data_IF_957079023913
#
_entry.id   IF_957079023913
#
_cell.length_a   1.000
_cell.length_b   1.000
_cell.length_c   1.000
_cell.angle_alpha   90.00
_cell.angle_beta   90.00
_cell.angle_gamma   90.00
#
_symmetry.space_group_name_H-M   'P 1'
#
loop_
_entity.id
_entity.type
_entity.pdbx_description
1 polymer ?
#
# COMPACT_ATOMS: atom_id res chain seq x y z
N UNK A 1 -13.73 -19.33 -22.24
CA UNK A 1 -15.13 -17.98 -21.74
C UNK A 1 -15.67 -18.82 -20.43
N UNK A 2 -15.00 -17.80 -19.29
CA UNK A 2 -15.70 -18.22 -17.90
C UNK A 2 -16.88 -17.65 -17.56
N UNK A 3 -18.09 -18.32 -17.06
CA UNK A 3 -19.45 -17.59 -17.01
C UNK A 3 -18.93 -16.83 -15.54
N UNK A 4 -19.93 -16.30 -15.43
CA UNK A 4 -19.63 -14.68 -14.03
C UNK A 4 -19.55 -15.20 -13.14
N UNK A 5 -20.27 -16.56 -12.55
CA UNK A 5 -20.51 -17.03 -11.11
C UNK A 5 -19.12 -17.91 -11.33
N UNK A 6 -17.64 -18.62 -11.80
CA UNK A 6 -16.95 -18.45 -11.83
C UNK A 6 -15.85 -17.47 -11.26
N UNK A 7 -16.11 -16.27 -12.57
CA UNK A 7 -15.34 -14.85 -12.53
C UNK A 7 -15.70 -14.71 -10.89
N UNK A 8 -16.73 -14.39 -10.17
CA UNK A 8 -17.35 -13.92 -9.25
C UNK A 8 -16.65 -15.22 -7.92
N UNK A 9 -16.61 -16.35 -8.32
CA UNK A 9 -16.04 -17.62 -7.51
C UNK A 9 -14.19 -17.27 -7.36
N UNK A 10 -13.40 -16.79 -8.40
CA UNK A 10 -12.50 -16.45 -8.80
C UNK A 10 -11.55 -15.57 -7.56
N UNK A 11 -12.51 -14.45 -8.41
CA UNK A 11 -12.17 -13.26 -7.44
C UNK A 11 -12.57 -13.28 -6.09
N UNK A 12 -13.21 -14.00 -5.75
CA UNK A 12 -13.74 -14.05 -3.93
C UNK A 12 -12.34 -14.90 -3.51
N UNK A 13 -12.51 -16.04 -4.00
CA UNK A 13 -11.39 -16.88 -3.08
C UNK A 13 -10.28 -16.31 -3.42
N UNK A 14 -9.49 -15.52 -4.00
CA UNK A 14 -8.60 -14.66 -4.26
C UNK A 14 -8.43 -13.85 -3.39
N UNK A 15 -9.40 -12.81 -3.16
CA UNK A 15 -9.76 -11.67 -2.08
C UNK A 15 -9.58 -12.35 -0.82
N UNK A 16 -9.59 -13.51 -0.56
CA UNK A 16 -9.45 -14.08 0.78
C UNK A 16 -8.58 -14.74 0.82
N UNK A 17 -7.38 -14.84 -0.02
CA UNK A 17 -6.19 -15.34 0.17
C UNK A 17 -5.44 -14.48 1.23
N UNK A 18 -4.31 -15.86 1.99
CA UNK A 18 -3.45 -14.85 2.79
C UNK A 18 -2.29 -14.03 2.13
N UNK A 19 -1.89 -14.56 0.66
CA UNK A 19 -1.42 -13.86 -0.33
C UNK A 19 -1.72 -11.91 -0.52
N UNK A 20 -3.00 -11.90 -1.25
CA UNK A 20 -4.04 -10.42 -1.15
C UNK A 20 -3.96 -10.05 0.44
N UNK A 21 -4.18 -10.41 1.33
CA UNK A 21 -4.06 -9.87 2.55
C UNK A 21 -2.90 -9.46 2.87
N UNK A 22 -1.72 -9.98 2.99
CA UNK A 22 -0.60 -9.41 2.96
C UNK A 22 0.28 -8.40 1.96
N UNK A 23 -0.37 -8.37 0.34
CA UNK A 23 0.13 -7.58 -0.59
C UNK A 23 -0.97 -6.26 -0.16
N UNK A 24 -2.47 -6.22 0.52
CA UNK A 24 -2.89 -4.57 0.86
C UNK A 24 -2.53 -4.61 2.30
N UNK A 25 -1.81 -5.05 3.18
CA UNK A 25 -1.18 -4.36 4.36
C UNK A 25 0.18 -4.06 3.69
N UNK A 26 0.98 -4.59 2.70
CA UNK A 26 1.85 -3.45 1.76
C UNK A 26 1.57 -2.50 1.01
N UNK A 27 0.30 -2.20 0.45
CA UNK A 27 0.10 -1.14 0.05
C UNK A 27 -0.23 -0.18 1.00
N UNK A 28 -1.19 -0.92 1.94
CA UNK A 28 -1.54 0.62 2.72
C UNK A 28 -0.18 1.06 3.90
N UNK A 29 0.89 0.81 3.93
CA UNK A 29 2.01 0.84 4.70
C UNK A 29 2.59 1.89 3.45
N UNK A 30 2.77 1.46 2.52
CA UNK A 30 3.70 2.74 1.23
C UNK A 30 2.62 3.51 1.23
N UNK A 31 0.94 3.62 0.85
CA UNK A 31 0.56 4.59 1.11
C UNK A 31 0.18 5.77 2.57
N UNK A 32 0.83 5.53 3.29
CA UNK A 32 1.39 5.49 4.99
C UNK A 32 -0.18 5.81 5.66
N UNK A 33 -0.75 4.65 5.39
CA UNK A 33 -2.42 4.34 5.73
C UNK A 33 -1.82 3.03 7.18
N UNK A 34 -0.90 3.31 8.09
CA UNK A 34 -0.17 2.19 8.96
C UNK A 34 -1.42 1.86 9.99
N UNK A 35 -0.76 0.81 10.90
CA UNK A 35 -2.22 0.21 11.88
C UNK A 35 -2.28 1.29 13.14
N UNK A 36 -1.47 2.11 13.22
CA UNK A 36 -1.22 3.63 14.42
C UNK A 36 -2.24 4.07 14.26
N UNK A 37 -3.51 4.64 13.31
CA UNK A 37 -4.33 4.94 12.80
C UNK A 37 -5.74 4.51 13.10
N UNK A 38 -5.68 3.05 13.69
CA UNK A 38 -6.69 2.08 14.05
C UNK A 38 -6.69 2.36 15.32
N UNK A 39 -5.34 2.72 16.26
CA UNK A 39 -4.80 2.38 17.50
C UNK A 39 -5.98 3.32 18.62
N UNK A 40 -6.50 2.50 19.27
CA UNK A 40 -7.36 2.83 20.80
C UNK A 40 -7.32 2.92 21.81
N UNK A 41 -7.21 3.87 22.95
CA UNK A 41 -6.97 4.13 24.11
C UNK A 41 -8.34 3.54 24.94
N UNK A 42 -7.36 2.69 25.76
CA UNK A 42 -8.70 2.10 26.71
C UNK A 42 -8.46 2.10 28.42
N UNK A 43 -9.36 2.37 29.09
CA UNK A 43 -9.87 2.14 30.71
C UNK A 43 -10.58 1.22 31.16
N UNK A 44 -10.11 1.00 32.35
CA UNK A 44 -11.03 0.59 33.50
C UNK A 44 -12.40 1.18 33.96
N UNK A 45 -13.24 0.81 33.88
CA UNK A 45 -14.00 2.00 34.67
C UNK A 45 -14.14 1.50 35.78
N UNK A 46 -15.08 2.04 36.82
CA UNK A 46 -15.70 1.76 38.28
C UNK A 46 -16.20 0.21 38.33
N UNK A 47 -16.81 -0.38 37.16
CA UNK A 47 -17.66 -1.43 37.59
C UNK A 47 -16.71 -1.80 36.73
N UNK A 48 -15.51 -2.32 36.24
CA UNK A 48 -14.32 -3.24 35.66
C UNK A 48 -14.25 -3.26 34.53
N UNK A 49 -15.43 -2.43 33.40
CA UNK A 49 -15.60 -3.19 32.36
C UNK A 49 -14.21 -2.08 31.47
N UNK A 50 -13.67 -2.43 30.21
CA UNK A 50 -13.22 -1.83 29.36
C UNK A 50 -13.86 -1.06 28.56
N UNK A 51 -13.57 0.15 28.48
CA UNK A 51 -14.36 1.33 27.93
C UNK A 51 -12.99 1.90 27.33
N UNK A 52 -13.45 2.27 25.64
CA UNK A 52 -12.58 3.42 25.19
C UNK A 52 -12.38 4.85 25.44
N UNK A 53 -11.27 5.56 25.72
CA UNK A 53 -10.84 6.74 26.46
C UNK A 53 -11.14 7.52 24.85
N UNK A 54 -11.90 7.85 25.28
CA UNK A 54 -12.25 9.28 24.20
C UNK A 54 -11.64 10.59 24.57
N UNK A 55 -11.57 10.84 25.66
CA UNK A 55 -11.03 11.64 26.94
C UNK A 55 -9.74 12.17 26.42
N UNK A 56 -8.81 11.30 26.43
CA UNK A 56 -7.36 11.00 26.68
C UNK A 56 -7.17 11.42 25.11
N UNK A 57 -5.70 12.29 24.73
CA UNK A 57 -5.46 13.16 23.42
C UNK A 57 -4.74 11.60 22.97
N UNK A 58 -4.90 11.02 21.65
CA UNK A 58 -4.92 10.55 20.69
C UNK A 58 -4.48 10.60 19.23
N UNK A 59 -3.14 10.95 19.21
CA UNK A 59 -2.99 11.78 18.19
C UNK A 59 -2.07 10.53 17.44
N UNK A 60 -2.09 10.30 16.28
CA UNK A 60 -1.84 9.10 15.45
C UNK A 60 -1.44 9.55 14.14
N UNK A 61 0.14 9.25 14.28
CA UNK A 61 1.00 9.66 13.11
C UNK A 61 1.92 8.64 12.23
N UNK A 62 0.98 7.94 11.12
CA UNK A 62 2.39 6.87 10.76
C UNK A 62 3.48 8.16 10.05
N UNK A 63 4.87 7.51 9.84
CA UNK A 63 5.91 7.63 9.55
C UNK A 63 6.81 6.74 8.23
N UNK A 64 6.15 7.51 7.16
CA UNK A 64 6.81 6.89 5.82
C UNK A 64 7.40 6.33 5.57
N UNK A 65 8.43 5.30 6.86
CA UNK A 65 9.62 5.26 6.43
C UNK A 65 9.71 4.39 5.08
N UNK A 66 8.59 3.29 4.86
CA UNK A 66 7.93 2.29 3.88
C UNK A 66 8.26 3.05 2.51
N UNK A 67 7.88 4.04 2.38
CA UNK A 67 7.46 4.82 0.81
C UNK A 67 8.94 5.19 1.12
N UNK A 68 9.41 6.11 1.24
CA UNK A 68 10.95 6.39 1.14
C UNK A 68 11.84 5.19 0.69
N UNK A 69 11.41 3.70 1.68
CA UNK A 69 12.41 2.98 1.59
C UNK A 69 12.24 2.28 -0.14
N UNK A 70 10.91 2.46 -0.47
CA UNK A 70 10.31 1.48 -1.82
C UNK A 70 11.09 2.81 -2.83
N UNK A 71 10.56 4.15 -2.76
CA UNK A 71 10.86 5.29 -3.82
C UNK A 71 12.46 5.06 -4.10
N UNK A 72 13.55 4.95 -2.64
CA UNK A 72 14.82 4.81 -2.89
C UNK A 72 15.17 3.46 -3.86
N UNK A 73 14.49 2.43 -3.93
CA UNK A 73 14.76 1.33 -4.71
C UNK A 73 14.16 1.42 -5.86
N UNK A 74 12.90 2.01 -6.03
CA UNK A 74 12.68 2.14 -7.83
C UNK A 74 13.46 3.23 -8.20
N UNK A 75 13.72 4.12 -7.69
CA UNK A 75 15.02 5.32 -8.36
C UNK A 75 15.93 4.91 -8.35
N UNK A 76 16.83 4.13 -7.54
CA UNK A 76 18.03 3.08 -7.64
C UNK A 76 17.88 2.17 -9.01
N UNK A 77 17.06 1.35 -9.24
CA UNK A 77 17.31 0.64 -10.37
C UNK A 77 16.60 1.62 -11.57
N UNK A 78 15.92 2.62 -11.46
CA UNK A 78 15.94 3.16 -12.50
C UNK A 78 16.65 4.55 -12.62
N UNK A 79 17.58 4.56 -12.15
CA UNK A 79 18.44 5.77 -12.61
C UNK A 79 19.32 5.56 -13.99
N UNK A 80 19.66 5.01 -14.37
CA UNK A 80 20.60 4.20 -15.24
C UNK A 80 20.15 5.55 -16.33
N UNK A 81 21.01 5.95 -17.00
CA UNK A 81 20.96 7.17 -18.31
C UNK A 81 21.15 6.62 -19.72
N UNK A 82 20.97 4.87 -19.21
CA UNK A 82 21.15 4.20 -20.52
C UNK A 82 19.47 3.77 -21.10
N UNK A 83 19.62 3.30 -22.55
CA UNK A 83 18.57 3.03 -23.26
C UNK A 83 18.00 0.86 -22.08
N UNK A 84 16.59 1.26 -22.21
CA UNK A 84 16.22 0.18 -21.22
C UNK A 84 16.66 -1.01 -22.00
N UNK A 85 17.09 -1.43 -23.10
CA UNK A 85 17.32 -2.27 -24.22
C UNK A 85 18.52 -1.68 -25.44
N UNK A 86 19.37 -1.88 -25.58
CA UNK A 86 20.67 -1.56 -26.38
C UNK A 86 21.39 -2.88 -27.17
N UNK A 87 20.85 -2.35 -28.27
CA UNK A 87 21.47 -3.35 -29.67
C UNK A 87 22.72 -2.27 -30.72
N UNK A 88 23.47 -2.86 -31.59
CA UNK A 88 24.31 -2.55 -32.01
C UNK A 88 24.07 -2.51 -33.29
N UNK A 89 22.77 -2.76 -33.92
CA UNK A 89 21.97 -2.39 -35.17
C UNK A 89 21.00 -1.10 -34.75
N UNK A 90 21.87 -0.51 -35.54
CA UNK A 90 20.73 1.11 -35.73
C UNK A 90 19.53 0.96 -35.64
N UNK A 91 19.11 0.32 -37.17
CA UNK A 91 17.44 0.49 -37.46
C UNK A 91 16.56 -0.38 -36.63
N UNK A 92 17.66 -1.69 -35.86
CA UNK A 92 16.87 -2.51 -34.49
C UNK A 92 16.42 -2.05 -33.45
N UNK A 93 18.18 -0.97 -33.22
CA UNK A 93 17.56 0.56 -31.94
C UNK A 93 16.23 1.21 -32.04
N UNK A 94 15.76 2.09 -33.14
CA UNK A 94 15.00 2.71 -33.76
C UNK A 94 13.97 2.16 -33.94
N UNK A 95 13.70 0.72 -33.97
CA UNK A 95 12.77 0.17 -33.55
C UNK A 95 11.97 0.20 -32.37
N UNK A 96 12.99 -0.87 -31.53
CA UNK A 96 12.75 -1.16 -30.08
C UNK A 96 12.76 0.39 -29.48
N UNK A 97 13.41 1.43 -29.56
CA UNK A 97 12.53 2.72 -28.98
C UNK A 97 11.34 3.02 -29.02
N UNK A 98 10.61 2.64 -30.17
CA UNK A 98 9.00 2.81 -30.32
C UNK A 98 8.16 2.31 -28.85
N UNK A 99 9.00 1.20 -28.68
CA UNK A 99 8.22 -0.07 -27.40
C UNK A 99 8.26 0.39 -26.24
N UNK A 100 10.18 0.94 -25.91
CA UNK A 100 10.42 1.14 -24.59
C UNK A 100 10.89 2.64 -24.46
N UNK A 101 9.82 3.11 -24.81
CA UNK A 101 9.87 4.77 -24.61
C UNK A 101 9.87 5.34 -23.02
N UNK A 102 9.60 6.50 -23.29
CA UNK A 102 9.06 6.80 -21.45
C UNK A 102 7.87 6.58 -21.19
N UNK A 103 7.02 6.26 -21.42
CA UNK A 103 5.68 5.80 -20.91
C UNK A 103 6.00 4.41 -20.61
N UNK A 104 6.92 3.36 -21.67
CA UNK A 104 7.43 2.23 -20.71
C UNK A 104 7.92 2.40 -19.52
N UNK A 105 9.05 3.35 -19.63
CA UNK A 105 9.47 3.63 -18.25
C UNK A 105 8.74 4.08 -16.73
N UNK A 106 7.45 4.73 -17.28
CA UNK A 106 6.59 5.41 -16.06
C UNK A 106 5.91 3.82 -15.71
N UNK A 107 5.56 3.33 -16.61
CA UNK A 107 5.45 1.75 -16.50
C UNK A 107 5.77 0.63 -15.33
N UNK A 108 7.57 1.04 -15.93
CA UNK A 108 7.83 -0.03 -15.07
C UNK A 108 8.41 0.55 -13.52
N UNK A 109 7.95 1.78 -13.87
CA UNK A 109 8.72 2.51 -12.23
C UNK A 109 7.23 2.28 -11.53
N UNK A 110 6.18 1.54 -11.89
CA UNK A 110 4.97 2.02 -11.33
C UNK A 110 4.92 -0.15 -10.86
N UNK A 111 4.92 -0.81 -11.83
CA UNK A 111 5.96 -1.89 -11.67
C UNK A 111 6.50 -2.90 -10.57
N UNK A 112 8.04 -1.74 -10.47
CA UNK A 112 8.59 -2.04 -9.54
C UNK A 112 8.26 -1.63 -7.93
N UNK A 113 7.74 -0.49 -7.89
CA UNK A 113 7.49 0.16 -6.79
C UNK A 113 6.03 -0.44 -6.05
N UNK A 114 4.85 -0.99 -6.64
CA UNK A 114 3.81 -1.66 -6.47
C UNK A 114 4.46 -3.26 -6.48
N UNK A 115 5.30 -3.85 -7.05
CA UNK A 115 5.90 -5.17 -6.99
C UNK A 115 6.88 -4.82 -5.16
N UNK A 116 7.24 -4.07 -4.96
CA UNK A 116 8.00 -3.94 -3.80
C UNK A 116 7.29 -3.66 -2.43
N UNK A 117 6.26 -2.78 -2.70
CA UNK A 117 5.04 -2.37 -2.26
C UNK A 117 4.23 -3.36 -1.50
N UNK A 118 3.85 -4.50 -2.71
CA UNK A 118 3.16 -5.70 -2.36
C UNK A 118 3.21 -7.16 -2.20
N UNK A 119 4.54 -7.35 -2.83
CA UNK A 119 5.37 -8.77 -3.01
C UNK A 119 5.38 -9.14 -4.66
N UNK A 120 4.36 -8.55 -5.23
CA UNK A 120 3.84 -8.86 -6.87
C UNK A 120 3.33 -8.41 -7.37
N UNK A 121 3.73 -7.72 -8.82
CA UNK A 121 2.71 -6.80 -9.39
C UNK A 121 2.85 -7.94 -10.87
N UNK A 122 2.43 -6.82 -11.90
CA UNK A 122 1.80 -7.05 -13.35
C UNK A 122 2.33 -5.64 -14.12
N UNK A 123 2.37 -6.95 -14.95
CA UNK A 123 2.61 -6.33 -16.25
C UNK A 123 1.79 -6.62 -17.77
N UNK A 124 1.23 -6.12 -18.37
CA UNK A 124 0.39 -6.79 -19.50
C UNK A 124 0.78 -5.89 -20.60
N UNK A 125 0.71 -6.93 -22.04
CA UNK A 125 0.49 -6.24 -23.11
C UNK A 125 -0.56 -5.76 -23.61
N UNK A 126 -0.69 -5.11 -23.94
CA UNK A 126 -2.23 -4.67 -25.32
C UNK A 126 -1.79 -3.95 -26.69
N UNK A 127 -2.81 -4.14 -27.31
CA UNK A 127 -2.68 -2.96 -28.56
C UNK A 127 -3.16 -1.54 -28.43
N UNK A 128 -2.26 -0.42 -29.04
CA UNK A 128 -3.11 0.76 -29.38
C UNK A 128 -4.11 0.74 -30.36
N UNK A 129 -4.42 1.79 -30.65
CA UNK A 129 -5.59 2.05 -31.70
C UNK A 129 -4.78 2.30 -33.08
N UNK A 130 -3.66 2.13 -33.38
CA UNK A 130 -2.68 1.91 -34.56
C UNK A 130 -2.33 0.53 -34.69
N UNK A 131 -2.48 -0.28 -33.64
CA UNK A 131 -2.44 -1.80 -33.70
C UNK A 131 -0.89 -2.10 -33.18
N UNK A 132 -0.41 -1.38 -33.05
CA UNK A 132 1.01 -1.20 -31.69
C UNK A 132 1.10 -2.09 -30.79
N UNK A 133 1.66 -2.42 -30.27
CA UNK A 133 2.01 -3.13 -28.88
C UNK A 133 3.02 -2.31 -28.13
N UNK A 134 1.79 -2.01 -26.91
CA UNK A 134 1.93 -1.32 -25.50
C UNK A 134 1.97 -2.07 -24.35
N UNK A 135 2.64 -1.60 -23.35
CA UNK A 135 2.48 -2.18 -21.84
C UNK A 135 1.82 -1.24 -21.26
N UNK A 136 1.03 -1.71 -19.89
CA UNK A 136 0.52 -1.29 -18.94
C UNK A 136 1.24 -1.59 -17.72
N UNK A 137 1.05 -1.46 -16.86
CA UNK A 137 1.03 -1.49 -15.39
C UNK A 137 -0.14 -1.80 -14.66
N UNK A 138 -0.32 -3.40 -13.98
CA UNK A 138 -1.60 -3.49 -13.51
C UNK A 138 -1.14 -3.89 -12.00
N UNK A 139 -1.85 -3.23 -10.77
CA UNK A 139 -1.53 -4.03 -9.42
C UNK A 139 -1.41 -5.23 -9.28
N UNK A 140 -1.11 -6.27 -8.35
CA UNK A 140 -0.97 -7.56 -7.99
C UNK A 140 -2.39 -7.81 -6.78
N UNK A 141 -3.04 -6.51 -6.74
CA UNK A 141 -4.20 -6.83 -6.08
C UNK A 141 -5.43 -6.99 -6.75
N UNK A 142 -5.49 -6.41 -7.87
CA UNK A 142 -7.02 -6.32 -8.88
C UNK A 142 -6.63 -7.45 -9.95
N UNK A 143 -5.18 -8.38 -9.85
CA UNK A 143 -5.19 -9.51 -10.46
C UNK A 143 -5.47 -11.03 -10.16
N UNK A 144 -6.26 -11.68 -10.78
CA UNK A 144 -6.40 -12.83 -10.69
C UNK A 144 -6.09 -13.72 -11.64
N UNK A 145 -5.27 -15.04 -11.07
CA UNK A 145 -4.35 -15.88 -12.12
C UNK A 145 -5.28 -17.35 -12.23
N UNK A 146 -6.29 -17.79 -13.11
CA UNK A 146 -6.30 -18.72 -13.56
C UNK A 146 -6.08 -20.11 -14.34
N UNK A 147 -5.63 -21.17 -13.18
CA UNK A 147 -4.73 -22.28 -13.74
C UNK A 147 -5.84 -22.54 -14.79
N UNK A 148 -4.46 -23.56 -16.19
CA UNK A 148 -5.14 -23.82 -17.09
C UNK A 148 -5.64 -25.49 -16.34
N UNK A 149 -6.79 -26.22 -17.07
CA UNK A 149 -7.17 -27.41 -16.25
C UNK A 149 -5.89 -28.94 -15.80
N UNK A 150 -5.24 -28.85 -17.25
CA UNK A 150 -4.43 -29.30 -17.42
C UNK A 150 -2.93 -29.46 -17.32
N UNK A 151 -2.43 -28.10 -16.95
CA UNK A 151 -0.88 -27.22 -16.69
C UNK A 151 -1.46 -26.46 -16.00
N UNK A 152 -1.22 -26.58 -14.63
CA UNK A 152 -1.29 -26.34 -13.38
C UNK A 152 -0.34 -24.89 -13.32
N UNK A 153 1.11 -24.73 -14.26
CA UNK A 153 2.04 -23.86 -14.63
C UNK A 153 1.44 -23.00 -15.51
N UNK A 154 0.74 -23.38 -16.26
CA UNK A 154 -0.01 -22.00 -17.33
C UNK A 154 -1.19 -21.70 -16.76
N UNK A 155 -1.34 -20.79 -17.89
CA UNK A 155 -2.48 -19.43 -17.09
C UNK A 155 -3.22 -19.67 -18.72
N UNK A 156 -5.07 -20.06 -18.23
CA UNK A 156 -5.96 -20.20 -19.17
C UNK A 156 -6.64 -18.85 -19.18
N UNK A 157 -6.75 -18.08 -17.93
CA UNK A 157 -7.21 -16.75 -17.99
C UNK A 157 -6.42 -15.99 -17.14
N UNK A 158 -6.66 -14.76 -17.30
CA UNK A 158 -6.47 -13.77 -16.27
C UNK A 158 -7.64 -12.56 -16.13
N UNK A 159 -8.06 -12.73 -14.99
CA UNK A 159 -9.18 -11.83 -14.26
C UNK A 159 -8.62 -10.61 -13.87
N UNK A 160 -8.51 -9.29 -14.76
CA UNK A 160 -8.09 -8.04 -14.40
C UNK A 160 -9.50 -7.10 -13.69
N UNK A 161 -9.01 -6.67 -12.30
CA UNK A 161 -10.68 -5.92 -11.91
C UNK A 161 -9.87 -5.14 -10.95
N UNK A 162 -10.69 -3.64 -11.12
CA UNK A 162 -10.19 -2.32 -10.16
C UNK A 162 -11.95 -1.62 -9.96
N UNK A 163 -11.66 -0.79 -9.62
CA UNK A 163 -12.63 0.08 -9.13
C UNK A 163 -12.64 1.48 -10.43
N UNK A 164 -13.33 1.58 -11.00
CA UNK A 164 -13.21 2.33 -12.04
C UNK A 164 -13.91 3.61 -11.83
N UNK A 165 -15.08 4.04 -11.24
CA UNK A 165 -16.03 5.23 -10.60
C UNK A 165 -17.06 4.56 -9.37
N UNK A 166 -17.31 6.15 -8.93
CA UNK A 166 -18.51 5.87 -8.16
C UNK A 166 -19.21 6.88 -8.65
N UNK A 167 -20.52 5.86 -8.76
CA UNK A 167 -21.67 6.48 -9.36
C UNK A 167 -22.79 6.30 -8.05
N UNK A 168 -23.48 7.48 -7.72
CA UNK A 168 -24.91 7.98 -6.94
C UNK A 168 -24.33 6.86 -5.68
N UNK A 169 -23.40 6.88 -4.97
CA UNK A 169 -22.62 6.28 -3.70
C UNK A 169 -22.42 4.65 -4.13
N UNK A 170 -22.41 4.21 -5.18
CA UNK A 170 -21.89 2.99 -5.47
C UNK A 170 -20.71 2.53 -6.07
N UNK A 171 -19.81 2.32 -5.80
CA UNK A 171 -18.62 1.48 -6.71
C UNK A 171 -18.97 0.73 -7.74
N UNK A 172 -18.66 1.26 -9.12
CA UNK A 172 -18.72 0.36 -9.99
C UNK A 172 -17.06 -0.35 -10.35
N UNK A 173 -17.13 -1.34 -10.41
CA UNK A 173 -15.99 -2.04 -10.59
C UNK A 173 -15.96 -2.68 -11.89
N UNK A 174 -15.35 -2.39 -13.03
CA UNK A 174 -14.59 -3.52 -13.95
C UNK A 174 -13.84 -4.46 -13.64
N UNK A 175 -14.13 -5.79 -14.38
CA UNK A 175 -13.64 -6.77 -14.77
C UNK A 175 -13.60 -6.58 -15.88
N UNK A 176 -12.23 -7.31 -16.35
CA UNK A 176 -11.51 -7.99 -17.83
C UNK A 176 -11.30 -9.07 -17.39
N UNK A 177 -11.87 -10.02 -18.30
CA UNK A 177 -11.78 -11.76 -18.63
C UNK A 177 -10.93 -11.57 -19.49
N UNK A 178 -9.24 -12.45 -19.11
CA UNK A 178 -8.88 -12.08 -20.63
C UNK A 178 -8.16 -13.65 -20.92
N UNK A 179 -8.54 -14.40 -22.37
CA UNK A 179 -7.73 -15.72 -22.65
C UNK A 179 -6.39 -15.33 -23.62
N UNK A 180 -6.25 -16.52 -23.85
CA UNK A 180 -5.42 -16.39 -25.45
C UNK A 180 -5.10 -15.40 -26.35
N UNK A 181 -7.15 -15.63 -26.40
CA UNK A 181 -7.48 -14.83 -27.83
C UNK A 181 -8.21 -12.99 -28.02
N UNK A 182 -8.84 -12.93 -26.54
CA UNK A 182 -9.51 -11.87 -26.76
C UNK A 182 -9.84 -11.39 -25.14
N UNK A 183 -10.87 -10.50 -24.85
CA UNK A 183 -11.00 -10.03 -23.35
C UNK A 183 -12.51 -9.58 -23.77
N UNK A 184 -12.95 -10.30 -22.12
CA UNK A 184 -14.37 -9.91 -22.09
C UNK A 184 -14.60 -8.80 -21.01
N UNK A 185 -15.39 -8.04 -20.82
CA UNK A 185 -15.60 -6.87 -20.51
C UNK A 185 -16.83 -7.14 -19.80
N UNK A 186 -16.77 -6.83 -18.16
CA UNK A 186 -18.17 -7.08 -17.29
C UNK A 186 -17.81 -5.47 -16.75
N UNK A 187 -19.00 -4.86 -15.62
CA UNK A 187 -19.40 -4.12 -14.83
C UNK A 187 -19.59 -5.18 -13.62
N UNK A 188 -19.51 -4.70 -12.41
CA UNK A 188 -19.56 -5.01 -11.20
C UNK A 188 -20.28 -4.10 -10.38
N UNK A 189 -21.93 -3.75 -10.61
CA UNK A 189 -22.40 -2.72 -9.23
C UNK A 189 -23.35 -3.64 -8.25
N UNK A 190 -22.91 -3.61 -6.82
CA UNK A 190 -23.29 -3.75 -5.49
C UNK A 190 -22.80 -5.23 -5.52
N UNK A 191 -23.43 -6.58 -5.63
CA UNK A 191 -22.83 -7.91 -6.01
C UNK A 191 -23.00 -8.19 -7.08
N UNK A 192 -23.66 -7.16 -8.33
CA UNK A 192 -24.72 -8.09 -9.54
C UNK A 192 -23.34 -7.57 -10.19
N UNK A 193 -22.82 -8.75 -11.71
CA UNK A 193 -21.91 -8.77 -12.73
C UNK A 193 -22.93 -8.61 -13.67
N UNK A 194 -22.60 -7.83 -14.55
CA UNK A 194 -23.04 -8.03 -16.03
C UNK A 194 -22.44 -7.76 -17.33
N UNK A 195 -22.60 -7.96 -18.02
CA UNK A 195 -21.56 -7.67 -19.26
C UNK A 195 -21.69 -6.37 -19.67
N UNK A 196 -20.19 -5.55 -19.98
CA UNK A 196 -20.51 -3.88 -20.24
C UNK A 196 -21.06 -3.95 -21.17
N UNK A 197 -22.08 -3.16 -21.20
CA UNK A 197 -22.77 -2.59 -22.74
C UNK A 197 -22.21 -1.51 -23.21
N UNK A 198 -21.39 -0.47 -22.69
CA UNK A 198 -20.64 0.16 -23.16
C UNK A 198 -19.21 0.20 -24.32
N UNK A 199 -18.83 -0.81 -24.28
CA UNK A 199 -17.69 -1.70 -25.06
C UNK A 199 -18.67 -1.71 -26.49
N UNK A 200 -18.29 -1.58 -27.81
CA UNK A 200 -18.94 -1.60 -28.90
C UNK A 200 -18.64 -3.34 -29.18
N UNK A 201 -17.43 -3.45 -28.71
CA UNK A 201 -16.94 -4.66 -29.22
C UNK A 201 -16.91 -5.65 -27.84
N UNK A 202 -17.69 -6.80 -27.49
CA UNK A 202 -17.74 -7.67 -26.54
C UNK A 202 -17.97 -8.63 -26.40
N UNK A 203 -17.13 -9.79 -26.35
CA UNK A 203 -15.43 -9.92 -26.38
C UNK A 203 -14.73 -9.20 -27.08
N UNK A 204 -13.76 -8.82 -27.21
CA UNK A 204 -12.69 -7.84 -28.09
C UNK A 204 -11.47 -8.77 -28.01
N UNK A 205 -11.37 -8.76 -29.13
CA UNK A 205 -9.51 -9.70 -29.80
C UNK A 205 -9.15 -8.91 -29.33
N UNK A 206 -7.83 -9.00 -29.21
CA UNK A 206 -6.24 -8.24 -28.27
C UNK A 206 -6.06 -7.76 -29.08
N UNK A 207 -5.90 -7.51 -30.64
CA UNK A 207 -5.69 -6.92 -31.62
C UNK A 207 -6.68 -6.43 -32.67
N UNK A 208 -7.32 -5.09 -32.86
CA UNK A 208 -8.09 -4.74 -33.37
C UNK A 208 -7.62 -3.73 -34.82
N UNK A 209 -7.39 -4.23 -35.59
CA UNK A 209 -7.44 -3.21 -37.02
C UNK A 209 -8.36 -2.32 -37.48
N UNK A 210 -8.52 -0.96 -38.08
CA UNK A 210 -9.67 -0.69 -38.71
C UNK A 210 -10.42 -1.17 -39.48
N UNK A 211 -11.83 -1.09 -39.93
CA UNK A 211 -12.73 -1.79 -40.90
C UNK A 211 -11.87 -1.31 -41.67
N UNK A 212 -11.94 -2.50 -43.38
CA UNK A 212 -11.32 -2.19 -44.46
C UNK A 212 -12.61 -1.08 -45.09
N UNK A 213 -12.85 -1.07 -46.34
CA UNK A 213 -13.11 0.24 -47.04
C UNK A 213 -14.74 -1.02 -47.05
N UNK A 214 -14.99 -1.57 -47.07
CA UNK A 214 -16.09 -2.48 -46.88
C UNK A 214 -16.73 -2.95 -45.26
N UNK A 215 -16.41 -2.39 -44.76
CA UNK A 215 -16.59 -2.42 -42.60
C UNK A 215 -16.68 -3.36 -42.22
N UNK A 216 -15.18 -4.36 -42.90
CA UNK A 216 -14.89 -5.31 -41.52
C UNK A 216 -14.09 -5.25 -41.52
N UNK A 217 -13.89 -5.64 -40.05
CA UNK A 217 -12.91 -5.54 -38.82
C UNK A 217 -11.75 -6.69 -39.43
N UNK A 218 -10.40 -6.29 -39.29
CA UNK A 218 -9.12 -7.23 -39.15
C UNK A 218 -9.34 -7.53 -37.57
N UNK A 219 -8.58 -8.65 -37.35
CA UNK A 219 -8.02 -8.86 -36.13
C UNK A 219 -6.77 -10.05 -35.81
N UNK A 220 -6.49 -9.58 -34.97
CA UNK A 220 -5.21 -10.52 -34.55
C UNK A 220 -5.46 -10.91 -32.99
N UNK A 221 -4.51 -11.95 -32.77
CA UNK A 221 -4.11 -12.43 -31.27
C UNK A 221 -2.77 -12.35 -30.89
N UNK A 222 -2.56 -12.18 -29.32
CA UNK A 222 -1.31 -12.79 -28.75
C UNK A 222 -0.82 -13.77 -28.62
N UNK A 223 -1.94 -15.20 -28.93
CA UNK A 223 -2.13 -16.28 -28.70
C UNK A 223 -1.76 -17.08 -27.41
N UNK A 224 -1.33 -15.91 -26.32
CA UNK A 224 -1.48 -16.48 -25.11
C UNK A 224 -1.51 -15.41 -24.40
N UNK A 225 -1.79 -15.58 -23.04
CA UNK A 225 -2.64 -14.42 -21.89
C UNK A 225 -1.52 -13.71 -21.85
N UNK A 226 -1.86 -12.06 -22.03
CA UNK A 226 -0.47 -11.43 -22.06
C UNK A 226 0.13 -10.65 -20.81
N UNK A 227 0.08 -11.00 -19.70
CA UNK A 227 0.12 -10.88 -18.27
C UNK A 227 1.13 -11.34 -17.99
N UNK A 228 2.04 -10.31 -17.26
CA UNK A 228 3.38 -10.95 -17.14
C UNK A 228 3.54 -10.59 -15.63
N UNK A 229 3.79 -11.75 -14.91
CA UNK A 229 3.87 -11.27 -13.31
C UNK A 229 5.28 -10.96 -13.11
N UNK A 230 5.78 -9.73 -11.88
CA UNK A 230 6.81 -9.81 -11.67
C UNK A 230 6.71 -9.83 -9.89
N UNK A 231 7.31 -10.62 -9.64
CA UNK A 231 7.30 -11.37 -8.09
C UNK A 231 8.74 -10.73 -7.95
N UNK A 232 9.03 -9.62 -6.51
CA UNK A 232 9.54 -9.01 -5.80
C UNK A 232 10.75 -10.16 -5.39
N UNK A 233 10.06 -11.32 -4.99
CA UNK A 233 10.87 -12.24 -4.79
C UNK A 233 10.01 -13.56 -4.90
N UNK A 234 11.11 -14.56 -4.53
CA UNK A 234 10.52 -16.06 -4.95
C UNK A 234 9.61 -16.40 -3.99
N UNK A 235 9.10 -15.89 -2.71
CA UNK A 235 7.90 -16.24 -1.84
C UNK A 235 6.78 -15.22 -1.81
N UNK A 236 6.80 -14.14 -2.60
CA UNK A 236 5.68 -12.69 -3.00
C UNK A 236 5.75 -12.10 -2.39
N UNK A 237 6.63 -11.89 -1.10
CA UNK A 237 6.22 -11.13 0.10
C UNK A 237 6.93 -9.53 -0.60
N UNK A 238 6.20 -8.41 0.72
CA UNK A 238 6.68 -7.21 0.68
C UNK A 238 7.84 -6.53 1.29
N UNK A 239 8.13 -6.08 0.79
CA UNK A 239 9.48 -5.51 1.34
C UNK A 239 9.19 -4.86 2.64
N UNK A 240 8.29 -4.64 2.71
CA UNK A 240 6.97 -4.32 4.76
C UNK A 240 7.79 -5.47 5.40
N UNK A 241 7.95 -6.34 5.03
CA UNK A 241 7.80 -7.54 5.97
C UNK A 241 9.20 -7.73 6.97
N UNK A 242 10.16 -7.75 6.74
CA UNK A 242 11.37 -7.13 7.22
C UNK A 242 11.04 -6.46 8.70
N UNK A 243 10.41 -5.10 8.15
CA UNK A 243 10.57 -3.64 9.13
C UNK A 243 8.91 -3.50 9.41
N UNK A 244 7.89 -4.20 9.49
CA UNK A 244 6.48 -3.74 9.60
C UNK A 244 6.75 -3.52 11.38
N UNK A 245 6.70 -4.62 12.13
CA UNK A 245 7.34 -4.32 13.37
C UNK A 245 7.67 -3.17 14.32
N UNK A 246 8.80 -2.69 13.70
CA UNK A 246 9.85 -1.76 13.72
C UNK A 246 9.22 -0.23 13.95
N UNK A 247 8.39 -0.35 12.36
CA UNK A 247 7.86 0.55 11.53
C UNK A 247 6.51 0.93 13.32
N UNK A 248 5.72 -0.08 13.31
CA UNK A 248 4.42 0.14 14.32
C UNK A 248 4.94 0.48 15.79
N UNK A 249 6.69 -0.10 16.03
CA UNK A 249 6.60 -0.11 17.20
C UNK A 249 7.15 1.51 17.41
N UNK A 250 8.01 2.59 16.27
CA UNK A 250 8.57 3.77 16.37
C UNK A 250 7.17 4.63 15.94
N UNK A 251 6.01 4.31 15.49
CA UNK A 251 4.96 5.36 15.35
C UNK A 251 4.34 5.10 16.88
N UNK A 252 4.14 3.42 17.18
CA UNK A 252 3.66 4.18 18.26
C UNK A 252 4.38 4.51 20.23
N UNK A 253 5.59 4.79 19.90
CA UNK A 253 6.38 5.29 20.94
C UNK A 253 6.54 7.05 20.72
N UNK A 254 6.48 7.70 18.96
CA UNK A 254 6.35 8.96 18.90
C UNK A 254 5.16 9.24 19.15
N UNK A 255 3.57 8.32 19.00
CA UNK A 255 2.74 8.81 19.18
C UNK A 255 2.15 9.08 20.81
N UNK A 256 2.82 7.80 21.46
CA UNK A 256 2.82 7.87 22.94
C UNK A 256 3.42 8.85 23.34
N UNK A 257 4.56 9.62 23.13
CA UNK A 257 4.95 10.79 23.39
C UNK A 257 4.44 12.09 23.24
N UNK A 258 3.84 12.18 22.01
CA UNK A 258 2.72 13.30 21.33
C UNK A 258 1.90 13.46 22.42
N UNK A 259 1.10 12.42 22.45
CA UNK A 259 -0.07 12.37 23.54
C UNK A 259 0.40 12.66 24.94
N UNK A 260 1.58 12.43 25.44
CA UNK A 260 1.94 12.46 26.79
C UNK A 260 2.21 14.29 26.64
N UNK A 261 2.83 14.69 25.89
CA UNK A 261 3.00 15.98 26.30
C UNK A 261 1.64 16.59 25.42
N UNK A 262 1.08 16.53 25.12
CA UNK A 262 -0.13 17.05 24.96
C UNK A 262 -0.97 17.38 26.09
N UNK A 263 -1.08 15.99 26.94
CA UNK A 263 -2.11 15.91 28.14
C UNK A 263 -1.04 14.80 28.85
N UNK A 264 -0.24 15.86 30.07
CA UNK A 264 0.52 14.75 30.94
C UNK A 264 -0.35 14.02 31.63
N UNK A 265 -0.08 12.68 32.01
CA UNK A 265 -0.53 11.94 33.03
C UNK A 265 -0.33 12.24 34.37
N UNK A 266 -1.73 12.45 34.93
CA UNK A 266 -1.47 12.95 36.39
C UNK A 266 -2.26 12.44 37.33
N UNK A 267 -1.84 12.05 38.67
CA UNK A 267 -2.25 11.30 39.92
C UNK A 267 -2.72 12.59 40.74
N UNK A 268 -3.94 12.62 41.09
CA UNK A 268 -4.73 13.09 41.92
C UNK A 268 -4.51 12.71 43.56
N UNK A 269 -3.49 13.03 44.09
CA UNK A 269 -3.93 12.65 45.81
C UNK A 269 -4.87 13.77 46.18
N UNK A 270 -6.11 13.16 46.69
CA UNK A 270 -6.91 13.62 47.26
C UNK A 270 -7.72 13.59 48.72
N UNK A 271 -7.49 13.95 49.97
CA UNK A 271 -7.82 13.58 51.25
C UNK A 271 -8.78 14.81 51.75
N UNK A 272 -10.11 14.21 52.39
CA UNK A 272 -10.76 15.14 53.20
C UNK A 272 -11.48 15.30 52.69
N UNK A 273 -11.97 14.70 51.55
CA UNK A 273 -13.33 14.54 50.23
C UNK A 273 -13.92 12.93 50.50
N UNK A 274 -15.23 13.45 50.38
CA UNK A 274 -16.39 12.18 50.20
C UNK A 274 -16.41 11.73 49.00
N UNK A 275 -16.15 10.41 48.65
CA UNK A 275 -15.79 9.66 47.19
C UNK A 275 -16.53 9.77 46.13
N UNK A 276 -18.44 10.25 46.93
CA UNK A 276 -19.33 10.12 45.67
C UNK A 276 -19.39 11.04 44.93
N UNK A 277 -18.84 12.37 44.62
CA UNK A 277 -18.72 12.73 43.62
C UNK A 277 -17.20 12.79 42.54
N UNK A 278 -16.04 11.71 43.12
CA UNK A 278 -14.83 11.21 42.38
C UNK A 278 -15.07 12.03 40.93
N UNK A 279 -15.88 11.42 39.88
CA UNK A 279 -15.93 11.45 38.39
C UNK A 279 -16.29 13.11 37.91
N UNK A 280 -17.14 13.78 39.01
CA UNK A 280 -17.41 14.68 38.50
C UNK A 280 -16.53 15.65 39.16
N UNK A 281 -15.71 15.53 39.97
CA UNK A 281 -14.58 16.01 40.88
C UNK A 281 -13.74 15.86 39.61
N UNK A 282 -13.31 14.82 39.10
CA UNK A 282 -11.85 14.67 37.91
C UNK A 282 -12.35 15.63 36.79
N UNK A 283 -13.69 15.21 36.45
CA UNK A 283 -14.29 16.26 35.22
C UNK A 283 -14.36 17.93 35.12
N UNK A 284 -14.56 18.16 36.37
CA UNK A 284 -13.92 19.60 36.98
C UNK A 284 -12.54 20.00 36.65
N UNK A 285 -11.95 19.39 37.23
CA UNK A 285 -10.49 19.75 37.58
C UNK A 285 -9.99 20.11 36.29
N UNK A 286 -10.25 18.83 35.03
CA UNK A 286 -9.63 18.84 33.79
C UNK A 286 -10.12 19.72 32.90
N UNK A 287 -12.10 20.33 33.09
CA UNK A 287 -12.63 21.25 32.73
C UNK A 287 -11.98 22.76 32.83
N UNK A 288 -12.12 22.88 33.78
CA UNK A 288 -12.21 24.46 34.65
C UNK A 288 -11.34 24.60 34.93
N UNK A 289 -10.07 23.55 35.02
CA UNK A 289 -8.83 23.82 36.20
C UNK A 289 -8.90 24.45 37.08
N UNK A 290 -9.94 24.15 38.02
CA UNK A 290 -10.02 25.11 39.00
C UNK A 290 -11.18 24.25 40.00
N UNK A 291 -10.60 24.07 41.25
CA UNK A 291 -11.37 23.60 42.37
C UNK A 291 -11.53 24.13 43.87
N UNK A 292 -12.76 23.62 44.44
CA UNK A 292 -13.55 24.49 45.73
C UNK A 292 -13.35 23.43 46.30
N UNK A 293 -11.91 23.55 47.28
CA UNK A 293 -11.31 22.89 48.20
C UNK A 293 -12.28 22.58 49.44
N UNK A 294 -13.49 21.89 50.54
CA UNK A 294 -13.56 21.85 51.57
C UNK A 294 -12.28 22.72 52.59
N UNK A 295 -12.86 23.04 53.69
CA UNK A 295 -11.88 23.87 54.76
C UNK A 295 -10.26 22.77 54.81
N UNK A 296 -10.96 21.34 55.23
CA UNK A 296 -10.15 20.70 55.82
C UNK A 296 -9.78 19.08 54.92
N UNK A 297 -9.84 19.88 53.42
CA UNK A 297 -9.47 18.80 52.15
C UNK A 297 -8.12 19.68 51.78
N UNK A 298 -7.54 18.74 51.18
CA UNK A 298 -6.10 19.22 50.37
C UNK A 298 -5.99 18.13 49.51
N UNK A 299 -5.50 18.49 48.49
CA UNK A 299 -4.65 17.62 46.96
C UNK A 299 -3.60 18.10 46.75
N UNK A 300 -2.71 16.83 46.30
CA UNK A 300 -1.32 17.28 45.91
C UNK A 300 -1.91 16.67 44.23
N UNK A 301 -0.85 17.20 43.44
CA UNK A 301 -1.20 16.47 41.70
C UNK A 301 0.25 16.05 41.75
N UNK A 302 0.76 14.82 41.29
CA UNK A 302 1.83 14.58 40.71
C UNK A 302 1.67 14.18 39.43
N UNK A 303 2.40 14.79 38.23
CA UNK A 303 2.58 14.33 37.21
C UNK A 303 3.66 13.31 37.23
N UNK A 304 3.56 12.29 36.12
CA UNK A 304 4.18 11.01 36.01
C UNK A 304 5.07 11.79 34.87
N UNK A 305 6.98 11.15 35.45
CA UNK A 305 7.69 11.70 34.58
C UNK A 305 8.05 10.85 33.44
N UNK A 306 7.74 11.23 32.21
CA UNK A 306 8.34 10.96 31.38
C UNK A 306 9.84 10.40 30.83
N UNK A 307 10.25 9.34 30.81
CA UNK A 307 11.45 8.91 30.40
C UNK A 307 12.05 9.30 28.95
N UNK A 308 12.22 10.67 28.98
CA UNK A 308 12.10 10.98 27.53
C UNK A 308 13.72 10.49 27.25
N UNK A 309 14.78 10.36 27.43
CA UNK A 309 15.90 9.80 26.93
C UNK A 309 15.97 8.18 26.47
N UNK A 310 15.07 7.31 26.98
CA UNK A 310 15.13 6.30 27.22
C UNK A 310 14.06 5.82 25.36
N UNK A 311 12.96 7.03 25.65
CA UNK A 311 12.42 7.36 24.37
C UNK A 311 12.80 7.23 23.30
N UNK A 312 13.37 8.37 23.43
CA UNK A 312 14.66 8.94 22.37
C UNK A 312 15.48 7.81 22.04
N UNK A 313 16.74 7.38 22.83
CA UNK A 313 17.65 6.10 22.31
C UNK A 313 16.69 5.37 21.52
N UNK A 314 15.00 4.86 21.71
CA UNK A 314 14.66 3.66 21.34
C UNK A 314 14.31 4.50 20.07
N UNK A 315 13.57 5.38 19.98
CA UNK A 315 12.96 5.70 18.43
C UNK A 315 14.98 5.88 17.89
N UNK A 316 15.56 6.86 18.38
CA UNK A 316 16.72 6.36 16.99
C UNK A 316 17.24 4.71 16.69
N UNK A 317 17.46 3.74 17.76
CA UNK A 317 17.40 2.58 17.00
C UNK A 317 16.62 1.90 16.32
N UNK A 318 15.34 1.94 16.34
CA UNK A 318 14.02 1.49 15.70
C UNK A 318 14.64 2.40 14.12
N UNK A 319 14.50 3.58 14.00
CA UNK A 319 15.04 4.38 13.03
C UNK A 319 16.08 3.35 12.25
N UNK A 320 17.36 3.32 13.04
CA UNK A 320 18.33 3.13 12.75
C UNK A 320 18.27 1.10 11.88
N UNK A 321 17.41 0.45 12.56
CA UNK A 321 17.02 -0.73 12.17
C UNK A 321 15.91 -0.47 11.10
N UNK A 322 15.30 -0.08 11.06
CA UNK A 322 14.28 0.74 9.64
C UNK A 322 15.29 0.22 8.56
N UNK A 323 16.08 1.13 8.34
CA UNK A 323 16.79 1.32 7.27
C UNK A 323 17.68 0.29 6.65
N UNK A 324 18.32 -0.09 8.03
CA UNK A 324 19.18 -1.51 8.32
C UNK A 324 18.82 -2.96 7.34
N UNK A 325 17.24 -2.92 8.25
CA UNK A 325 16.49 -4.22 7.62
C UNK A 325 16.03 -4.10 6.20
N UNK A 326 15.44 -2.78 6.08
CA UNK A 326 14.56 -2.34 4.72
C UNK A 326 16.04 -2.27 3.88
N UNK A 327 17.46 -2.23 3.81
CA UNK A 327 18.25 -1.95 3.15
C UNK A 327 18.59 -0.59 2.39
N UNK A 328 17.89 0.46 3.01
CA UNK A 328 17.57 1.51 3.04
C UNK A 328 18.96 2.82 3.40
N UNK A 329 18.76 3.54 2.41
CA UNK A 329 19.78 4.83 2.51
C UNK A 329 19.37 5.67 3.96
N UNK A 330 19.57 5.75 5.39
CA UNK A 330 19.34 7.13 6.13
C UNK A 330 19.83 8.39 5.74
N UNK A 331 19.03 8.97 5.14
CA UNK A 331 19.42 10.41 4.36
C UNK A 331 20.35 11.63 5.63
N UNK A 332 19.45 11.20 6.63
CA UNK A 332 19.78 12.33 7.91
C UNK A 332 20.71 11.84 8.66
N UNK A 333 21.58 10.61 8.40
CA UNK A 333 22.87 10.02 8.81
C UNK A 333 24.23 10.61 7.41
N UNK A 334 23.38 11.11 6.84
CA UNK A 334 24.79 11.32 5.62
C UNK A 334 25.16 12.86 5.76
N UNK A 335 26.24 12.71 7.05
CA UNK A 335 26.50 13.83 7.74
C UNK A 335 27.35 14.49 6.61
N UNK A 336 27.67 15.93 6.92
CA UNK A 336 28.18 17.19 6.21
C UNK A 336 29.89 16.88 5.78
N UNK A 337 30.46 15.88 6.33
CA UNK A 337 31.84 15.42 6.05
C UNK A 337 32.45 14.86 4.68
N UNK A 338 32.47 15.33 3.59
CA UNK A 338 33.51 14.25 2.66
C UNK A 338 33.01 12.75 2.31
N UNK A 339 31.97 12.58 2.55
CA UNK A 339 31.50 11.14 1.96
C UNK A 339 31.61 11.30 0.20
N UNK A 340 33.22 10.88 -0.22
CA UNK A 340 33.13 10.81 -1.53
C UNK A 340 32.01 9.59 -2.14
N UNK A 341 31.59 9.87 -3.46
CA UNK A 341 30.76 9.26 -4.52
C UNK A 341 31.04 7.86 -4.59
N UNK A 342 32.08 6.93 -3.57
CA UNK A 342 32.19 5.72 -3.89
C UNK A 342 31.80 5.60 -2.76
N UNK A 343 31.41 5.87 -1.53
CA UNK A 343 30.82 5.32 -0.44
C UNK A 343 29.50 5.72 -0.67
N UNK A 344 28.66 6.75 -1.26
CA UNK A 344 27.47 6.33 -1.42
C UNK A 344 26.88 5.72 -2.98
N UNK A 345 27.80 5.22 -3.73
CA UNK A 345 27.94 3.90 -4.64
C UNK A 345 27.93 2.95 -3.81
N UNK A 346 28.81 2.64 -2.86
CA UNK A 346 28.91 1.13 -2.16
C UNK A 346 27.93 1.02 -1.24
N UNK A 347 27.00 1.45 -0.26
CA UNK A 347 25.81 1.91 -0.09
C UNK A 347 24.34 2.03 -0.55
N UNK A 348 24.67 2.51 -1.86
CA UNK A 348 23.57 2.03 -2.80
C UNK A 348 23.65 0.55 -3.68
N UNK A 349 24.92 -0.37 -3.87
CA UNK A 349 25.00 -1.04 -4.13
C UNK A 349 24.73 -2.51 -3.06
N UNK A 350 24.47 -2.18 -1.93
CA UNK A 350 23.32 -3.14 -1.10
C UNK A 350 21.78 -3.24 -1.55
N UNK A 351 21.65 -2.18 -2.17
CA UNK A 351 19.74 -1.77 -2.59
C UNK A 351 19.60 -3.24 -3.84
#
# INVERSE_FOLDING_TARGET
>A
MLTVHEIQKFINEDKSSRKKFLASVGLRYYEADHDIKQFKAYYYNADGDLVEDTQRSNIKIPHAFFTELVDQKTQYLLSGKEQFIKTDYPELQKELDKYFDDDFKAELSDLITYGSAEGFSYMYRYADEDGMSRFAFADGIGIVEVPAKFASDKKDHVIYYYVDRIEKDKKVECIQDWDDTQTYYYIKIDEQITKDENQKINPRPHIVYEADENGNIEYDTFGTVPFFRFDNNKKQFSDLKPIKELIDDYDLMNCSLSNNLESPETIYFIRGMDGENLDQFITNVKTKKALIAPIDGDMDIKTVNIPYEARKIKMDLDETNIYRFGMGLNSTQVGDGNITNVVIKSRYSLL
#
